data_IF_202608046777
#
_entry.id   IF_202608046777
#
_cell.length_a   1.000
_cell.length_b   1.000
_cell.length_c   1.000
_cell.angle_alpha   90.00
_cell.angle_beta   90.00
_cell.angle_gamma   90.00
#
_symmetry.space_group_name_H-M   'P 1'
#
loop_
_entity.id
_entity.type
_entity.pdbx_description
1 polymer ?
#
# COMPACT_ATOMS: atom_id res chain seq x y z
N UNK A 1 1.62 19.01 -7.53
CA UNK A 1 1.21 19.22 -8.34
C UNK A 1 1.44 17.80 -9.27
N UNK A 2 0.48 16.92 -10.14
CA UNK A 2 0.15 16.14 -10.86
C UNK A 2 1.54 16.70 -12.44
N UNK A 3 1.45 17.51 -12.78
CA UNK A 3 2.52 18.16 -13.92
C UNK A 3 3.90 17.67 -13.61
N UNK A 4 3.81 17.25 -12.72
CA UNK A 4 5.83 17.05 -12.19
C UNK A 4 5.98 15.70 -12.80
N UNK A 5 4.69 14.76 -13.32
CA UNK A 5 4.76 12.99 -13.24
C UNK A 5 4.46 13.17 -14.76
N UNK A 6 5.12 12.11 -15.59
CA UNK A 6 4.82 11.73 -16.47
C UNK A 6 3.32 10.58 -16.58
N UNK A 7 2.43 11.05 -17.09
CA UNK A 7 0.84 10.01 -17.23
C UNK A 7 0.19 9.46 -15.51
N UNK A 8 0.41 10.59 -14.61
CA UNK A 8 0.14 9.82 -13.19
C UNK A 8 -1.00 9.52 -12.78
N UNK A 9 -0.81 8.20 -12.12
CA UNK A 9 -2.12 7.08 -11.85
C UNK A 9 -2.11 7.02 -10.37
N UNK A 10 -3.08 7.03 -9.35
CA UNK A 10 -3.59 6.92 -8.17
C UNK A 10 -3.70 5.94 -7.71
N UNK A 11 -2.94 4.94 -6.93
CA UNK A 11 -3.01 3.51 -6.81
C UNK A 11 -2.94 3.64 -4.54
N UNK A 12 -3.78 3.42 -4.63
CA UNK A 12 -4.52 3.26 -2.69
C UNK A 12 -3.64 1.89 -2.51
N UNK A 13 -2.88 2.53 -1.29
CA UNK A 13 -1.57 1.07 -0.55
C UNK A 13 -2.20 0.98 0.84
N UNK A 14 -1.93 0.08 1.40
CA UNK A 14 -1.15 -0.04 2.98
C UNK A 14 -0.05 -0.20 2.70
N UNK A 15 0.47 -0.10 3.98
CA UNK A 15 1.88 0.58 4.38
C UNK A 15 2.11 -0.54 5.94
N UNK A 16 3.49 -0.91 5.85
CA UNK A 16 4.09 -1.42 7.78
C UNK A 16 5.78 -0.77 7.33
N UNK A 17 5.93 -0.25 8.33
CA UNK A 17 6.87 -0.07 9.08
C UNK A 17 7.83 -0.87 9.90
N UNK A 18 9.14 -1.44 9.54
CA UNK A 18 9.37 -2.38 10.73
C UNK A 18 10.04 -1.65 11.69
N UNK A 19 9.84 -2.40 13.24
CA UNK A 19 10.85 -1.68 14.19
C UNK A 19 12.19 -2.74 14.09
N UNK A 20 12.13 -4.04 14.10
CA UNK A 20 12.88 -5.05 14.10
C UNK A 20 12.63 -6.03 13.09
N UNK A 21 13.80 -6.71 12.66
CA UNK A 21 14.15 -8.14 11.90
C UNK A 21 12.57 -8.76 11.75
N UNK A 22 11.88 -8.73 10.96
CA UNK A 22 11.06 -10.51 10.87
C UNK A 22 11.74 -12.15 9.98
N UNK A 23 11.40 -12.90 10.52
CA UNK A 23 11.64 -14.20 9.32
C UNK A 23 10.33 -14.57 8.76
N UNK A 24 10.12 -15.06 7.87
CA UNK A 24 8.90 -15.40 6.67
C UNK A 24 7.95 -16.46 7.20
N UNK A 25 8.62 -17.80 8.30
CA UNK A 25 7.78 -18.18 9.11
C UNK A 25 7.11 -17.99 10.49
N UNK A 26 7.68 -17.42 10.79
CA UNK A 26 6.82 -16.83 12.08
C UNK A 26 5.40 -16.41 11.78
N UNK A 27 4.80 -16.48 12.86
CA UNK A 27 3.06 -16.43 12.78
C UNK A 27 2.69 -14.96 12.56
N UNK A 28 1.57 -14.64 12.31
CA UNK A 28 0.67 -13.55 11.41
C UNK A 28 0.70 -12.05 12.48
N UNK A 29 0.76 -12.98 14.24
CA UNK A 29 0.68 -11.80 15.30
C UNK A 29 2.43 -11.83 15.57
N UNK A 30 3.22 -12.53 15.32
CA UNK A 30 4.71 -12.37 15.27
C UNK A 30 5.20 -11.49 14.66
N UNK A 31 4.84 -11.60 13.06
CA UNK A 31 4.97 -10.53 12.29
C UNK A 31 4.80 -9.69 12.40
N UNK A 32 3.45 -9.42 12.83
CA UNK A 32 2.56 -7.74 13.11
C UNK A 32 3.80 -7.01 14.33
N UNK A 33 3.87 -8.24 15.06
CA UNK A 33 4.72 -7.50 16.60
C UNK A 33 6.51 -6.71 15.69
N UNK A 34 6.73 -7.46 15.04
CA UNK A 34 7.88 -6.85 14.06
C UNK A 34 8.04 -5.48 13.77
N UNK A 35 6.74 -5.18 13.17
CA UNK A 35 6.17 -3.73 13.11
C UNK A 35 6.36 -2.92 14.06
N UNK A 36 6.62 -1.65 13.42
CA UNK A 36 6.55 -0.21 14.60
C UNK A 36 4.74 0.15 14.18
N UNK A 37 4.68 0.37 12.78
CA UNK A 37 3.19 0.85 12.39
C UNK A 37 2.84 0.35 11.45
N UNK A 38 1.32 0.81 10.79
CA UNK A 38 0.96 0.25 9.80
C UNK A 38 0.39 1.49 9.45
N UNK A 39 0.07 1.91 7.97
CA UNK A 39 -1.22 2.54 7.86
C UNK A 39 -1.58 2.89 6.34
N UNK A 40 -2.13 3.58 5.95
CA UNK A 40 -3.23 3.61 4.50
C UNK A 40 -2.11 5.02 3.75
N UNK A 41 -1.56 4.55 2.72
CA UNK A 41 -1.18 5.90 1.86
C UNK A 41 -1.49 5.85 0.70
N UNK A 42 -0.98 6.51 -0.51
CA UNK A 42 -1.82 6.83 -1.94
C UNK A 42 0.23 6.84 -2.32
N UNK A 43 0.35 5.71 -3.58
CA UNK A 43 1.05 5.85 -4.33
C UNK A 43 0.63 6.59 -6.01
N UNK A 44 1.61 7.53 -6.19
CA UNK A 44 1.62 8.30 -7.27
C UNK A 44 2.75 7.20 -8.33
N UNK A 45 1.71 6.77 -9.13
CA UNK A 45 2.66 5.95 -10.07
C UNK A 45 2.94 6.57 -10.99
N UNK A 46 4.04 6.21 -12.46
CA UNK A 46 4.14 7.65 -13.63
C UNK A 46 5.03 6.21 -14.49
N UNK A 47 4.51 6.64 -15.84
CA UNK A 47 4.81 5.68 -17.32
C UNK A 47 6.29 6.85 -17.53
N UNK A 48 7.52 6.16 -17.85
CA UNK A 48 8.06 7.25 -19.37
C UNK A 48 8.13 6.53 -20.34
N UNK A 49 7.13 5.34 -20.23
CA UNK A 49 6.67 4.73 -21.75
C UNK A 49 5.35 5.49 -21.76
N UNK A 50 5.20 5.75 -23.16
CA UNK A 50 4.22 6.30 -23.66
C UNK A 50 2.99 5.79 -24.01
N UNK A 51 1.72 6.44 -23.33
CA UNK A 51 0.87 5.03 -23.21
C UNK A 51 0.18 4.54 -22.41
N UNK A 52 1.65 4.56 -21.34
CA UNK A 52 1.70 2.67 -20.60
C UNK A 52 1.83 1.75 -21.24
N UNK A 53 2.25 2.26 -22.35
CA UNK A 53 3.11 0.44 -23.41
C UNK A 53 4.51 0.06 -23.10
N UNK A 54 4.58 -1.23 -22.10
CA UNK A 54 5.84 -1.52 -21.92
C UNK A 54 5.14 -3.03 -21.13
N UNK A 55 6.52 -4.01 -20.94
CA UNK A 55 6.25 -4.77 -20.62
C UNK A 55 7.26 -5.19 -19.52
N UNK A 56 7.26 -6.27 -18.75
CA UNK A 56 7.59 -6.70 -17.71
C UNK A 56 9.40 -5.94 -17.26
N UNK A 57 10.45 -6.49 -18.03
CA UNK A 57 11.97 -5.83 -17.93
C UNK A 57 11.56 -4.15 -18.06
N UNK A 58 10.79 -3.34 -18.51
CA UNK A 58 10.74 -2.62 -18.45
C UNK A 58 10.11 -1.75 -17.04
N UNK A 59 9.13 -2.31 -16.34
CA UNK A 59 8.86 -2.15 -14.88
C UNK A 59 9.99 -2.54 -14.31
N UNK A 60 10.61 -3.26 -14.24
CA UNK A 60 11.79 -3.09 -13.34
C UNK A 60 13.21 -1.58 -13.63
N UNK A 61 13.05 -1.80 -14.72
CA UNK A 61 14.31 -1.19 -15.48
C UNK A 61 13.70 0.71 -14.74
N UNK A 62 12.12 0.64 -15.00
CA UNK A 62 11.56 2.46 -14.35
C UNK A 62 11.35 2.06 -13.08
N UNK A 63 12.11 1.14 -12.07
CA UNK A 63 11.86 1.70 -10.81
C UNK A 63 9.95 1.00 -10.31
N UNK A 64 9.73 -0.19 -10.78
CA UNK A 64 8.49 -0.24 -10.57
C UNK A 64 7.21 0.52 -10.72
N UNK A 65 7.74 1.55 -11.49
CA UNK A 65 6.94 2.92 -11.97
C UNK A 65 6.78 3.93 -10.74
N UNK A 66 7.83 3.75 -9.85
CA UNK A 66 7.43 4.56 -8.89
C UNK A 66 7.30 6.46 -8.99
N UNK A 67 6.73 6.86 -8.64
CA UNK A 67 6.70 8.08 -8.54
C UNK A 67 6.90 9.17 -7.48
N UNK A 68 5.68 8.89 -6.60
CA UNK A 68 5.82 9.19 -4.87
C UNK A 68 4.91 8.53 -4.44
N UNK A 69 5.33 8.55 -2.68
CA UNK A 69 4.46 8.00 -1.46
C UNK A 69 3.80 8.74 -1.06
N UNK A 70 2.48 8.79 -0.54
CA UNK A 70 2.02 10.28 0.51
C UNK A 70 1.74 9.12 1.36
N UNK A 71 1.84 8.91 2.47
CA UNK A 71 1.09 8.36 3.94
C UNK A 71 0.03 9.22 4.23
N UNK A 72 -1.13 9.23 4.27
CA UNK A 72 -2.19 10.07 4.42
C UNK A 72 -2.39 9.23 5.87
N UNK A 73 -2.59 8.49 6.56
CA UNK A 73 -2.61 7.73 8.06
C UNK A 73 -1.78 7.16 8.42
N UNK A 74 -1.27 6.74 9.86
CA UNK A 74 -0.23 5.83 10.50
C UNK A 74 -0.92 5.70 12.03
N UNK A 75 -0.73 3.99 12.17
CA UNK A 75 -1.22 3.98 13.51
C UNK A 75 0.08 2.68 13.84
N UNK A 76 0.45 3.08 15.29
CA UNK A 76 1.29 2.34 16.03
C UNK A 76 0.91 0.82 15.73
N UNK A 77 1.48 -0.50 16.16
CA UNK A 77 1.34 -1.28 16.37
C UNK A 77 1.21 -1.69 18.42
N UNK A 78 0.33 -2.17 18.47
CA UNK A 78 -0.33 -2.20 20.19
C UNK A 78 0.96 -3.72 20.77
N UNK A 79 1.37 -2.73 21.68
CA UNK A 79 1.88 -4.32 22.63
C UNK A 79 0.99 -5.21 22.81
N UNK A 80 -0.15 -5.06 23.41
CA UNK A 80 -1.64 -6.39 23.59
C UNK A 80 -1.33 -6.83 22.08
N UNK A 81 -1.51 -8.04 22.57
CA UNK A 81 -1.67 -9.05 21.77
C UNK A 81 -2.99 -9.62 21.02
N UNK A 82 -4.05 -9.08 22.15
CA UNK A 82 -5.61 -9.06 21.54
C UNK A 82 -6.10 -8.46 20.52
N UNK A 83 -5.34 -6.91 20.81
CA UNK A 83 -5.42 -5.70 19.68
C UNK A 83 -4.94 -5.88 18.82
N UNK A 84 -3.58 -6.88 18.26
CA UNK A 84 -2.59 -7.02 17.15
C UNK A 84 -3.57 -8.17 16.56
N UNK A 85 -4.49 -9.13 16.78
CA UNK A 85 -5.16 -10.17 16.21
C UNK A 85 -6.02 -9.24 15.56
N UNK A 86 -7.12 -8.33 16.71
CA UNK A 86 -8.21 -7.64 15.66
C UNK A 86 -7.70 -6.75 14.54
N UNK A 87 -6.16 -6.23 14.62
CA UNK A 87 -5.88 -5.59 13.50
C UNK A 87 -5.96 -7.04 12.43
N UNK A 88 -5.15 -7.72 12.70
CA UNK A 88 -4.75 -8.80 11.44
C UNK A 88 -6.23 -9.11 10.75
N UNK A 89 -7.18 -9.48 11.64
CA UNK A 89 -8.52 -9.43 11.37
C UNK A 89 -9.23 -8.49 10.08
N UNK A 90 -9.04 -7.24 11.01
CA UNK A 90 -9.20 -5.85 10.04
C UNK A 90 -8.27 -6.00 8.63
N UNK A 91 -7.45 -5.80 8.72
CA UNK A 91 -6.39 -6.13 7.43
C UNK A 91 -6.69 -7.45 6.10
N UNK A 92 -7.26 -8.78 7.18
CA UNK A 92 -7.50 -9.40 6.16
C UNK A 92 -9.47 -9.76 5.46
N UNK A 93 -10.07 -8.08 5.63
CA UNK A 93 -11.05 -7.94 5.53
C UNK A 93 -11.61 -6.78 5.50
N UNK A 94 -11.02 -5.84 4.85
CA UNK A 94 -11.41 -4.35 4.52
C UNK A 94 -11.62 -4.24 3.62
N UNK A 95 -12.92 -3.48 3.11
CA UNK A 95 -13.36 -2.77 1.80
C UNK A 95 -12.83 -1.23 1.59
N UNK A 96 -12.70 -0.85 0.38
CA UNK A 96 -12.47 0.28 0.25
C UNK A 96 -13.11 0.78 -0.80
N UNK A 97 -13.29 1.99 -0.43
CA UNK A 97 -14.62 2.57 -1.65
C UNK A 97 -13.52 3.96 -2.26
N UNK A 98 -13.18 3.98 -3.42
CA UNK A 98 -12.67 5.13 -3.66
C UNK A 98 -13.36 5.96 -5.05
N UNK A 99 -13.04 7.55 -4.17
CA UNK A 99 -14.36 8.67 -5.41
C UNK A 99 -13.06 9.40 -6.34
N UNK A 100 -13.76 9.86 -7.48
CA UNK A 100 -12.86 10.48 -7.75
C UNK A 100 -13.93 12.07 -8.44
N UNK A 101 -13.92 12.56 -7.74
CA UNK A 101 -14.65 14.08 -8.08
C UNK A 101 -16.43 13.81 -7.58
N UNK A 102 -16.30 13.07 -6.30
CA UNK A 102 -17.52 12.22 -5.62
C UNK A 102 -18.03 11.28 -6.52
N UNK A 103 -17.77 11.52 -7.52
CA UNK A 103 -17.97 10.04 -8.23
C UNK A 103 -17.33 8.42 -7.55
N UNK A 104 -17.89 7.18 -7.07
CA UNK A 104 -17.64 6.38 -6.87
C UNK A 104 -17.09 5.48 -8.42
N UNK A 105 -15.37 5.54 -8.25
CA UNK A 105 -14.36 4.85 -9.38
C UNK A 105 -14.57 2.85 -8.98
N UNK A 106 -14.35 2.71 -7.63
CA UNK A 106 -14.01 1.24 -7.52
C UNK A 106 -14.55 0.96 -5.95
N UNK A 107 -14.81 -0.09 -5.51
CA UNK A 107 -14.80 -1.04 -4.25
C UNK A 107 -13.67 -1.94 -4.56
N UNK A 108 -12.66 -1.38 -3.84
CA UNK A 108 -11.44 -2.57 -3.49
C UNK A 108 -11.85 -3.27 -2.15
N UNK A 109 -10.81 -4.20 -1.98
CA UNK A 109 -11.12 -4.85 -0.40
C UNK A 109 -9.37 -5.63 -0.40
N UNK A 110 -9.14 -6.19 0.41
CA UNK A 110 -7.70 -6.24 1.21
C UNK A 110 -7.36 -7.35 0.16
N UNK A 111 -8.40 -8.29 -0.41
CA UNK A 111 -7.64 -9.47 -1.27
C UNK A 111 -7.58 -9.33 -2.47
N UNK A 112 -7.70 -8.40 -3.20
CA UNK A 112 -7.11 -7.73 -4.14
C UNK A 112 -6.05 -7.08 -4.36
N UNK A 113 -5.05 -7.55 -2.91
CA UNK A 113 -3.37 -6.76 -2.50
C UNK A 113 -2.83 -8.28 -3.35
N UNK A 114 -1.71 -8.55 -3.45
CA UNK A 114 -1.19 -9.71 -3.99
C UNK A 114 -1.13 -10.28 -3.12
N UNK A 115 -1.16 -11.40 -3.01
CA UNK A 115 -1.12 -12.85 -1.59
C UNK A 115 -2.50 -12.82 -1.19
N UNK A 116 -3.43 -11.70 -1.25
CA UNK A 116 -4.44 -11.52 -0.70
C UNK A 116 -4.96 -11.13 0.58
N UNK A 117 -4.07 -10.60 0.86
CA UNK A 117 -3.90 -9.58 2.40
C UNK A 117 -2.47 -8.22 2.16
N UNK A 118 -2.53 -7.27 2.76
CA UNK A 118 -1.01 -6.51 3.09
C UNK A 118 -0.42 -7.51 4.02
N UNK A 119 -0.79 -8.56 5.14
CA UNK A 119 0.30 -8.80 5.73
C UNK A 119 0.62 -10.20 5.06
N UNK A 120 0.18 -10.74 4.49
CA UNK A 120 0.61 -11.75 3.06
C UNK A 120 1.75 -11.19 2.36
N UNK A 121 0.79 -9.99 1.69
CA UNK A 121 2.43 -9.02 0.90
C UNK A 121 3.68 -9.11 1.48
N UNK A 122 3.76 -8.84 2.31
CA UNK A 122 4.39 -8.34 3.52
C UNK A 122 5.22 -9.57 4.14
N UNK A 123 4.62 -10.54 3.86
CA UNK A 123 5.30 -11.78 4.26
C UNK A 123 6.21 -12.37 2.83
N UNK A 124 5.47 -12.62 2.01
CA UNK A 124 6.37 -12.73 0.48
C UNK A 124 7.14 -11.64 0.32
N UNK A 125 7.30 -10.40 0.83
CA UNK A 125 8.76 -9.87 0.50
C UNK A 125 9.74 -10.15 1.60
N UNK A 126 9.23 -10.12 2.88
CA UNK A 126 10.27 -10.78 3.60
C UNK A 126 10.99 -12.12 3.33
N UNK A 127 10.29 -13.11 2.80
CA UNK A 127 10.99 -14.48 2.03
C UNK A 127 11.93 -14.32 0.85
N UNK A 128 11.14 -13.33 -0.31
CA UNK A 128 12.16 -12.77 -0.77
C UNK A 128 13.49 -12.13 -0.41
N UNK A 129 13.48 -11.09 0.59
CA UNK A 129 14.96 -10.26 1.11
C UNK A 129 15.03 -11.45 1.60
N UNK A 130 15.24 -12.51 2.33
CA UNK A 130 15.71 -13.84 3.08
C UNK A 130 16.52 -14.40 1.93
N UNK A 131 16.12 -14.82 0.39
CA UNK A 131 16.47 -15.42 -0.57
C UNK A 131 17.46 -14.77 -1.19
N UNK A 132 17.19 -13.31 -0.94
CA UNK A 132 18.57 -12.90 -2.15
C UNK A 132 19.47 -11.54 -0.81
N UNK A 133 19.92 -12.21 -0.37
CA UNK A 133 20.62 -11.33 0.48
C UNK A 133 20.35 -10.09 1.42
N UNK A 134 19.36 -10.02 1.93
CA UNK A 134 18.81 -9.35 3.06
C UNK A 134 18.50 -8.00 3.21
N UNK A 135 18.16 -7.55 1.62
CA UNK A 135 17.93 -6.37 1.26
C UNK A 135 16.46 -5.54 2.07
N UNK A 136 16.25 -6.19 3.29
CA UNK A 136 14.71 -5.69 4.05
C UNK A 136 15.31 -3.95 4.37
N UNK A 137 14.43 -3.26 4.64
CA UNK A 137 13.98 -1.80 4.30
C UNK A 137 13.46 -1.82 5.98
N UNK A 138 14.32 -1.47 7.03
CA UNK A 138 14.10 -1.06 8.60
C UNK A 138 13.51 0.02 8.46
N UNK A 139 13.97 1.32 7.71
CA UNK A 139 13.88 2.81 7.83
C UNK A 139 13.08 3.35 7.36
N UNK A 140 11.85 2.79 6.61
CA UNK A 140 11.24 3.45 5.48
C UNK A 140 9.47 2.42 5.22
N UNK A 141 8.79 3.46 5.02
CA UNK A 141 7.11 2.32 4.65
C UNK A 141 7.50 1.18 3.74
N UNK A 142 7.16 -0.10 3.75
CA UNK A 142 7.18 -0.97 2.80
C UNK A 142 5.26 -0.72 2.39
N UNK A 143 5.46 -0.90 1.01
CA UNK A 143 4.06 -0.72 0.35
C UNK A 143 3.30 -2.52 0.21
N UNK A 144 2.06 -2.67 -0.04
CA UNK A 144 1.87 -3.76 0.02
C UNK A 144 1.55 -4.10 -1.64
N UNK A 145 1.08 -3.02 -2.41
CA UNK A 145 0.29 -2.64 -3.39
C UNK A 145 -0.47 -2.14 -3.40
N UNK A 146 -1.24 -1.87 -4.91
CA UNK A 146 -2.19 -1.05 -4.68
C UNK A 146 -3.37 -2.18 -4.46
N UNK A 147 -5.28 -1.51 -3.79
CA UNK A 147 -5.90 -1.73 -3.61
C UNK A 147 -7.34 -2.04 -4.27
N UNK A 148 -7.05 -1.18 -5.62
CA UNK A 148 -7.79 -0.84 -6.50
C UNK A 148 -7.56 -1.10 -8.20
N UNK A 149 -7.45 -0.79 -9.02
CA UNK A 149 -7.21 -0.26 -10.11
C UNK A 149 -6.73 1.39 -10.43
N UNK A 150 -4.94 1.19 -11.13
CA UNK A 150 -4.71 2.57 -11.15
C UNK A 150 -5.44 3.79 -11.58
N UNK A 151 -5.76 5.05 -11.22
CA UNK A 151 -6.28 5.91 -12.05
C UNK A 151 -6.02 7.16 -12.32
N UNK A 152 -6.09 7.61 -13.45
CA UNK A 152 -5.49 8.86 -14.22
C UNK A 152 -5.38 10.12 -12.91
N UNK A 153 -4.64 10.45 -12.63
CA UNK A 153 -4.57 11.88 -12.04
C UNK A 153 -4.48 13.39 -13.12
N UNK A 154 -5.40 13.76 -13.24
CA UNK A 154 -5.32 15.51 -14.21
C UNK A 154 -5.39 16.71 -12.94
N UNK A 155 -5.12 17.76 -12.83
CA UNK A 155 -5.30 18.45 -12.48
C UNK A 155 -6.66 18.86 -12.19
N UNK A 156 -7.03 19.13 -10.88
CA UNK A 156 -7.91 20.00 -10.26
C UNK A 156 -8.78 18.73 -9.59
N UNK A 157 -8.19 17.54 -9.98
CA UNK A 157 -9.12 16.08 -9.60
C UNK A 157 -9.08 16.28 -7.91
N UNK A 158 -9.86 15.71 -7.29
CA UNK A 158 -10.32 15.70 -5.95
C UNK A 158 -10.69 13.97 -5.37
N UNK A 159 -9.53 13.06 -5.14
CA UNK A 159 -10.05 11.50 -4.82
C UNK A 159 -10.02 11.98 -3.41
N UNK A 160 -10.93 10.72 -3.08
CA UNK A 160 -11.55 10.29 -1.29
C UNK A 160 -11.49 8.64 -1.53
N UNK A 161 -10.93 8.17 -0.38
CA UNK A 161 -10.90 7.23 0.14
C UNK A 161 -11.44 6.97 1.55
N UNK A 162 -12.31 5.85 1.52
CA UNK A 162 -12.88 5.37 2.27
C UNK A 162 -13.04 3.72 3.22
N UNK A 163 -11.99 3.32 4.19
CA UNK A 163 -12.25 2.03 4.81
C UNK A 163 -13.33 1.87 5.78
N UNK A 164 -14.25 0.73 5.51
CA UNK A 164 -15.17 0.51 6.36
C UNK A 164 -14.66 -0.10 8.02
N UNK A 165 -13.40 -0.91 7.97
CA UNK A 165 -13.24 -1.37 9.43
C UNK A 165 -11.89 -0.21 9.94
N UNK A 166 -11.01 -0.48 9.35
CA UNK A 166 -9.59 0.19 9.39
C UNK A 166 -9.81 1.62 9.15
N UNK A 167 -9.05 2.49 10.33
CA UNK A 167 -8.98 4.21 10.75
C UNK A 167 -10.65 4.65 10.49
N UNK A 168 -11.65 4.70 10.02
CA UNK A 168 -12.86 4.36 10.26
C UNK A 168 -13.34 6.08 9.96
N UNK A 169 -12.71 6.99 8.76
CA UNK A 169 -12.44 7.90 8.36
C UNK A 169 -11.76 8.03 6.88
N UNK A 170 -12.77 8.92 6.38
CA UNK A 170 -12.64 9.81 5.08
C UNK A 170 -11.08 10.45 4.44
N UNK A 171 -10.35 9.94 3.75
CA UNK A 171 -9.27 10.59 3.56
C UNK A 171 -9.73 11.52 1.91
N UNK A 172 -9.03 12.63 1.80
CA UNK A 172 -9.15 13.64 0.85
C UNK A 172 -7.91 13.69 0.13
N UNK A 173 -6.99 13.63 -1.06
CA UNK A 173 -6.54 13.88 -1.75
C UNK A 173 -6.86 14.92 -2.71
N UNK A 174 -6.33 16.59 -2.96
CA UNK A 174 -6.41 17.22 -4.18
C UNK A 174 -5.18 17.03 -4.53
N UNK A 175 -5.21 17.84 -5.89
CA UNK A 175 -3.92 17.46 -7.26
C UNK A 175 -4.18 18.72 -7.89
#
# INVERSE_FOLDING_TARGET
SPEKFLEPKFEPEIFFKLRKKPHSEMSDVDLISCCESFGIGVELVQSIYEGWIFKLPDTVAGFGLHGQYKILEETEIPSDENNRVAIIDELKNFNLTLRKNNNILERGRSSNILEKSPLAALRSYIEFCEKNSDWLVLNGPITTGTITDAYDINKDDVFSLELDCLFKKRFIVKF
#
